data_IF_549445922024
#
_entry.id   IF_549445922024
#
_cell.length_a   1.000
_cell.length_b   1.000
_cell.length_c   1.000
_cell.angle_alpha   90.00
_cell.angle_beta   90.00
_cell.angle_gamma   90.00
#
_symmetry.space_group_name_H-M   'P 1'
#
loop_
_entity.id
_entity.type
_entity.pdbx_description
1 polymer ?
#
# COMPACT_ATOMS: atom_id res chain seq x y z
N UNK A 1 -9.42 -1.13 -22.55
CA UNK A 1 -11.22 -1.39 -22.24
C UNK A 1 -10.91 -1.18 -20.94
N UNK A 2 -11.76 -0.39 -19.87
CA UNK A 2 -11.85 0.00 -18.80
C UNK A 2 -11.58 -1.18 -17.94
N UNK A 3 -10.51 -1.08 -16.95
CA UNK A 3 -10.10 -2.34 -15.92
C UNK A 3 -11.41 -1.99 -14.86
N UNK A 4 -12.44 -2.67 -14.25
CA UNK A 4 -13.38 -2.62 -13.19
C UNK A 4 -12.57 -2.79 -11.97
N UNK A 5 -12.11 -1.81 -11.28
CA UNK A 5 -11.81 -1.88 -9.56
C UNK A 5 -13.23 -2.05 -8.59
N UNK A 6 -13.67 -3.67 -9.18
CA UNK A 6 -15.36 -3.98 -8.97
C UNK A 6 -15.36 -4.40 -7.68
N UNK A 7 -14.23 -5.14 -6.47
CA UNK A 7 -14.68 -5.85 -5.63
C UNK A 7 -15.03 -5.70 -4.06
N UNK A 8 -14.61 -4.24 -4.16
CA UNK A 8 -14.73 -3.85 -2.77
C UNK A 8 -15.29 -2.80 -2.32
N UNK A 9 -15.46 -1.82 -3.89
CA UNK A 9 -16.82 -1.16 -4.04
C UNK A 9 -17.88 -1.59 -4.14
N UNK A 10 -18.57 -2.90 -4.32
CA UNK A 10 -19.77 -3.28 -4.18
C UNK A 10 -20.55 -3.58 -2.85
N UNK A 11 -19.41 -4.08 -1.97
CA UNK A 11 -20.04 -4.52 -0.95
C UNK A 11 -20.32 -2.67 0.14
N UNK A 12 -19.93 -1.99 -0.19
CA UNK A 12 -20.70 -0.44 0.44
C UNK A 12 -21.26 0.44 0.10
N UNK A 13 -21.99 -0.40 -1.34
CA UNK A 13 -22.76 0.18 -1.89
C UNK A 13 -24.43 -0.47 -1.17
N UNK A 14 -24.33 -1.06 -0.90
CA UNK A 14 -25.63 -2.08 -0.34
C UNK A 14 -26.25 -1.45 1.19
N UNK A 15 -25.57 -1.11 2.03
CA UNK A 15 -25.66 -0.51 3.13
C UNK A 15 -25.77 1.09 3.20
N UNK A 16 -25.68 1.90 2.23
CA UNK A 16 -26.09 2.83 2.10
C UNK A 16 -27.84 3.72 1.82
N UNK A 17 -28.19 2.15 1.53
CA UNK A 17 -29.53 2.76 1.13
C UNK A 17 -30.87 2.98 2.06
N UNK A 18 -30.14 3.39 3.36
CA UNK A 18 -31.34 4.42 4.76
C UNK A 18 -30.47 5.37 5.00
N UNK A 19 -30.27 6.52 4.66
CA UNK A 19 -29.99 7.69 5.06
C UNK A 19 -31.06 8.78 4.63
N UNK A 20 -31.62 9.47 5.15
CA UNK A 20 -32.62 10.46 4.89
C UNK A 20 -31.86 11.68 4.04
N UNK A 21 -32.07 12.12 2.93
CA UNK A 21 -31.68 13.05 2.16
C UNK A 21 -31.87 14.51 2.88
N UNK A 22 -31.10 15.31 3.45
CA UNK A 22 -31.27 16.47 4.15
C UNK A 22 -30.42 17.48 3.17
N UNK A 23 -30.75 17.69 2.10
CA UNK A 23 -30.36 18.83 1.88
C UNK A 23 -30.44 20.19 2.54
N UNK A 24 -29.25 20.58 2.84
CA UNK A 24 -28.91 21.97 3.80
C UNK A 24 -29.40 23.12 2.95
N UNK A 25 -30.09 23.59 2.59
CA UNK A 25 -30.86 24.75 2.34
C UNK A 25 -31.11 24.97 3.25
N UNK A 26 -31.09 25.86 4.58
CA UNK A 26 -32.04 26.34 5.44
C UNK A 26 -32.79 26.58 5.52
N UNK A 27 -33.95 26.22 6.32
CA UNK A 27 -35.62 26.80 6.26
C UNK A 27 -35.36 28.70 6.32
N UNK A 28 -36.34 29.12 5.51
CA UNK A 28 -36.61 30.78 4.75
C UNK A 28 -36.21 31.04 6.54
N UNK A 29 -36.95 31.07 7.70
CA UNK A 29 -37.13 31.33 9.14
C UNK A 29 -35.54 31.46 9.51
N UNK A 30 -34.65 30.34 9.49
CA UNK A 30 -33.51 30.51 10.03
C UNK A 30 -32.45 31.38 9.15
N UNK A 31 -32.65 31.23 7.72
CA UNK A 31 -31.98 32.35 7.14
C UNK A 31 -32.18 33.53 7.24
N UNK A 32 -33.43 34.06 7.56
CA UNK A 32 -33.38 35.45 8.25
C UNK A 32 -33.20 35.91 9.31
N UNK A 33 -33.18 34.85 10.71
CA UNK A 33 -32.28 35.55 11.92
C UNK A 33 -31.08 35.75 11.51
N UNK A 34 -30.42 34.88 10.84
CA UNK A 34 -28.94 34.98 10.31
C UNK A 34 -28.79 35.88 9.44
N UNK A 35 -29.17 36.66 8.50
CA UNK A 35 -29.45 37.74 7.89
C UNK A 35 -29.27 39.02 9.23
N UNK A 36 -30.56 39.00 10.22
CA UNK A 36 -30.32 40.24 10.80
C UNK A 36 -29.82 39.98 12.17
N UNK A 37 -28.84 39.13 12.46
CA UNK A 37 -28.05 38.75 13.24
C UNK A 37 -26.63 39.63 12.48
N UNK A 38 -26.09 39.18 11.39
CA UNK A 38 -24.66 39.92 10.87
C UNK A 38 -25.21 41.38 10.50
N UNK A 39 -26.49 41.63 10.13
CA UNK A 39 -26.87 43.29 10.08
C UNK A 39 -26.72 43.28 11.33
N UNK A 40 -27.23 43.02 12.43
CA UNK A 40 -27.07 43.98 13.85
C UNK A 40 -25.26 43.62 14.70
N UNK A 41 -24.31 42.83 13.76
CA UNK A 41 -23.35 43.32 14.95
C UNK A 41 -22.45 43.93 14.17
N UNK A 42 -21.58 44.50 14.89
CA UNK A 42 -19.94 45.33 15.30
C UNK A 42 -19.03 44.59 14.27
N UNK A 43 -19.17 46.06 13.21
CA UNK A 43 -18.11 45.42 12.52
C UNK A 43 -17.96 46.42 11.00
N UNK A 44 -17.47 46.46 10.02
CA UNK A 44 -17.47 47.38 9.28
C UNK A 44 -18.48 46.82 8.20
N UNK A 45 -18.83 47.67 7.42
CA UNK A 45 -19.57 47.27 5.99
C UNK A 45 -18.85 46.06 5.27
N UNK A 46 -17.43 46.45 4.78
CA UNK A 46 -17.61 45.13 3.71
C UNK A 46 -16.91 43.93 4.96
N UNK A 47 -17.20 43.85 5.89
CA UNK A 47 -17.04 42.54 6.67
C UNK A 47 -18.74 42.00 7.22
N UNK A 48 -20.44 42.92 7.03
CA UNK A 48 -20.79 42.61 6.74
C UNK A 48 -21.18 41.85 5.14
N UNK A 49 -20.66 42.46 4.38
CA UNK A 49 -20.97 42.20 2.86
C UNK A 49 -20.55 40.69 2.42
N UNK A 50 -19.09 40.95 3.09
CA UNK A 50 -18.87 39.35 3.24
C UNK A 50 -19.08 37.96 3.49
N UNK A 51 -19.84 38.46 4.79
CA UNK A 51 -20.65 37.28 5.47
C UNK A 51 -22.16 37.20 4.75
N UNK A 52 -22.97 38.26 4.38
CA UNK A 52 -23.95 38.03 3.64
C UNK A 52 -23.75 37.46 2.17
N UNK A 53 -22.42 37.35 1.49
CA UNK A 53 -22.10 36.77 -0.01
C UNK A 53 -21.49 35.76 0.38
N UNK A 54 -21.06 35.26 1.48
CA UNK A 54 -20.90 33.86 2.09
C UNK A 54 -22.04 32.57 2.43
N UNK A 55 -22.91 33.63 3.16
CA UNK A 55 -24.36 32.92 3.24
C UNK A 55 -25.14 32.84 2.56
N UNK A 56 -24.61 33.03 1.30
CA UNK A 56 -25.88 32.92 -0.38
C UNK A 56 -26.62 33.98 -0.84
N UNK A 57 -26.49 35.14 -0.36
CA UNK A 57 -27.44 36.12 -0.45
C UNK A 57 -26.64 36.81 -2.13
N UNK A 58 -27.63 36.71 -2.93
CA UNK A 58 -27.15 37.77 -4.25
C UNK A 58 -26.59 39.08 -4.04
N UNK A 59 -25.39 39.24 -4.88
CA UNK A 59 -24.75 40.90 -4.54
C UNK A 59 -26.23 42.48 -4.65
N UNK A 60 -26.77 42.02 -5.56
CA UNK A 60 -28.17 42.96 -5.01
C UNK A 60 -28.60 42.94 -3.80
N UNK A 61 -29.21 41.95 -3.50
CA UNK A 61 -29.78 41.62 -2.34
C UNK A 61 -28.69 42.63 -0.60
N UNK A 62 -27.32 41.84 -1.11
CA UNK A 62 -26.58 42.55 -0.23
C UNK A 62 -26.43 44.02 -0.14
N UNK A 63 -26.14 44.44 -1.69
CA UNK A 63 -26.20 45.83 -2.38
C UNK A 63 -27.51 46.98 -1.24
N UNK A 64 -29.03 46.54 -1.23
CA UNK A 64 -29.81 46.43 -0.94
C UNK A 64 -29.98 46.76 1.00
N UNK A 65 -29.47 45.92 1.13
CA UNK A 65 -29.39 45.54 2.99
C UNK A 65 -28.37 46.24 3.83
N UNK A 66 -27.14 46.80 3.49
CA UNK A 66 -25.76 47.26 3.66
C UNK A 66 -25.33 48.14 3.16
N UNK A 67 -25.26 48.28 2.09
CA UNK A 67 -24.78 49.37 1.27
C UNK A 67 -25.61 50.66 0.25
N UNK A 68 -26.90 50.69 1.15
CA UNK A 68 -28.23 51.52 0.54
C UNK A 68 -28.35 51.20 -1.24
N UNK A 69 -27.96 50.27 -2.04
CA UNK A 69 -28.39 50.42 -3.03
C UNK A 69 -26.84 50.50 -3.73
N UNK A 70 -25.65 50.97 -3.20
CA UNK A 70 -24.60 50.91 -3.72
C UNK A 70 -23.77 49.40 -4.29
N UNK A 71 -24.35 49.02 -5.58
CA UNK A 71 -23.86 47.55 -6.46
C UNK A 71 -22.59 47.79 -6.50
N UNK A 72 -21.92 48.30 -6.98
CA UNK A 72 -20.42 49.03 -7.53
C UNK A 72 -19.56 48.48 -6.01
N UNK A 73 -20.06 48.99 -5.13
CA UNK A 73 -19.39 48.38 -3.58
C UNK A 73 -19.25 47.06 -3.29
N UNK A 74 -20.54 46.29 -3.43
CA UNK A 74 -20.63 45.12 -3.00
C UNK A 74 -19.83 44.08 -4.41
N UNK A 75 -19.91 45.05 -5.28
CA UNK A 75 -19.33 44.26 -6.47
C UNK A 75 -17.36 43.72 -6.17
N UNK A 76 -16.98 45.34 -5.71
CA UNK A 76 -15.61 44.99 -5.92
C UNK A 76 -15.30 44.34 -4.42
N UNK A 77 -16.11 44.22 -3.54
CA UNK A 77 -15.79 43.51 -2.38
C UNK A 77 -16.03 41.22 -2.68
N UNK A 78 -16.89 41.58 -3.46
CA UNK A 78 -17.11 40.25 -3.79
C UNK A 78 -15.60 39.82 -5.36
N UNK A 79 -15.55 41.03 -6.07
CA UNK A 79 -14.29 40.63 -6.99
C UNK A 79 -13.19 40.20 -6.39
N UNK A 80 -13.15 41.04 -4.44
CA UNK A 80 -11.53 40.87 -3.99
C UNK A 80 -11.61 39.05 -2.82
N UNK A 81 -13.15 39.27 -2.62
CA UNK A 81 -13.39 37.71 -2.05
C UNK A 81 -13.26 36.39 -3.20
N UNK A 82 -13.15 37.09 -4.06
CA UNK A 82 -12.92 35.69 -4.90
C UNK A 82 -11.73 35.39 -5.56
N UNK A 83 -10.65 36.85 -5.79
CA UNK A 83 -9.16 36.80 -5.99
C UNK A 83 -8.51 35.79 -4.45
N UNK A 84 -9.20 36.35 -3.44
CA UNK A 84 -8.29 36.04 -2.36
C UNK A 84 -8.57 34.54 -1.79
N UNK A 85 -10.01 33.96 -2.77
CA UNK A 85 -10.35 32.50 -2.54
C UNK A 85 -9.21 31.76 -3.62
N UNK A 86 -9.27 32.26 -5.14
CA UNK A 86 -8.64 31.70 -5.89
C UNK A 86 -7.11 31.73 -5.48
N UNK A 87 -6.42 33.20 -5.04
CA UNK A 87 -5.05 32.49 -4.61
C UNK A 87 -4.58 31.98 -3.88
N UNK A 88 -5.61 31.55 -2.75
CA UNK A 88 -5.49 30.71 -1.77
C UNK A 88 -5.59 28.70 -2.47
N UNK A 89 -6.93 29.21 -3.53
CA UNK A 89 -6.81 27.75 -4.15
C UNK A 89 -4.98 27.07 -4.66
N UNK A 90 -4.94 28.73 -5.27
CA UNK A 90 -3.75 28.35 -6.20
C UNK A 90 -2.12 28.02 -5.33
N UNK A 91 -2.08 28.17 -3.71
CA UNK A 91 -1.11 28.27 -3.25
C UNK A 91 -1.59 27.23 -2.28
N UNK A 92 -2.57 26.57 -1.95
CA UNK A 92 -2.97 25.06 -1.31
C UNK A 92 -2.92 24.18 -2.74
N UNK A 93 -2.98 24.47 -3.95
CA UNK A 93 -2.30 23.37 -4.96
C UNK A 93 -1.02 23.31 -5.33
N UNK A 94 -0.04 24.68 -4.82
CA UNK A 94 1.35 24.86 -5.25
C UNK A 94 1.83 23.87 -3.75
N UNK A 95 1.21 23.92 -2.98
CA UNK A 95 1.96 22.98 -1.51
C UNK A 95 1.31 21.74 -1.32
N UNK A 96 0.66 21.13 -2.73
CA UNK A 96 0.72 19.84 -2.51
C UNK A 96 1.51 19.32 -3.21
N UNK A 97 2.41 18.56 -2.54
CA UNK A 97 3.70 17.98 -3.43
C UNK A 97 2.97 17.04 -4.44
N UNK A 98 3.54 16.66 -5.94
CA UNK A 98 2.67 15.79 -5.99
C UNK A 98 2.63 14.33 -5.32
N UNK A 99 1.36 13.80 -5.42
CA UNK A 99 1.20 12.63 -4.50
C UNK A 99 1.72 11.62 -5.41
N UNK A 100 2.38 10.64 -4.49
CA UNK A 100 3.25 9.45 -4.67
C UNK A 100 2.50 8.37 -5.57
N UNK A 101 2.62 8.00 -6.70
CA UNK A 101 1.65 7.04 -7.52
C UNK A 101 2.10 6.15 -7.12
N UNK A 102 1.48 4.93 -6.26
CA UNK A 102 1.58 4.03 -5.89
C UNK A 102 1.53 2.67 -6.70
N UNK A 103 0.45 3.11 -7.90
CA UNK A 103 0.44 2.25 -9.19
C UNK A 103 1.48 0.99 -9.01
N UNK A 104 0.92 -0.18 -8.91
CA UNK A 104 1.50 -1.53 -8.90
C UNK A 104 2.05 -2.11 -10.81
N UNK A 105 3.39 -1.79 -10.93
CA UNK A 105 3.56 -1.86 -12.44
C UNK A 105 4.87 -2.30 -12.31
N UNK A 106 5.53 -3.01 -11.03
CA UNK A 106 7.17 -3.46 -10.43
C UNK A 106 7.03 -4.82 -10.96
N UNK A 107 8.09 -5.21 -12.22
CA UNK A 107 8.93 -6.61 -11.78
C UNK A 107 8.94 -7.46 -10.44
N UNK A 108 8.52 -8.62 -10.61
CA UNK A 108 8.49 -9.17 -8.83
C UNK A 108 8.64 -10.57 -9.04
N UNK A 109 8.69 -11.67 -8.21
CA UNK A 109 8.56 -13.06 -8.47
C UNK A 109 8.46 -13.63 -7.15
N UNK A 110 7.74 -15.02 -6.61
CA UNK A 110 7.03 -15.24 -4.98
C UNK A 110 7.50 -16.80 -5.60
N UNK A 111 8.50 -17.02 -4.08
CA UNK A 111 8.34 -18.75 -4.04
C UNK A 111 7.23 -18.75 -2.64
N UNK A 112 6.94 -20.22 -3.30
CA UNK A 112 5.75 -20.44 -2.43
C UNK A 112 5.96 -22.04 -2.12
N UNK A 113 6.22 -21.97 -0.37
CA UNK A 113 6.59 -23.32 -0.41
C UNK A 113 5.38 -23.98 0.41
N UNK A 114 5.07 -25.03 -0.01
CA UNK A 114 4.09 -25.86 0.18
C UNK A 114 4.02 -27.74 0.39
N UNK A 115 3.12 -28.00 0.84
CA UNK A 115 2.86 -29.80 1.08
C UNK A 115 2.19 -30.18 0.65
N UNK A 116 1.71 -31.71 1.22
CA UNK A 116 0.25 -32.20 0.52
C UNK A 116 -0.05 -32.57 -1.14
N UNK A 117 0.90 -32.00 -1.92
CA UNK A 117 0.45 -32.42 -3.05
C UNK A 117 1.90 -33.13 -4.02
N UNK A 118 1.73 -33.89 -4.84
CA UNK A 118 3.16 -34.59 -5.50
C UNK A 118 3.30 -33.56 -6.65
N UNK A 119 4.91 -32.94 -7.08
CA UNK A 119 4.80 -31.85 -7.95
C UNK A 119 4.45 -32.40 -9.17
N UNK A 120 4.32 -33.65 -9.79
CA UNK A 120 4.28 -34.23 -11.00
C UNK A 120 2.34 -33.99 -10.74
N UNK A 121 1.49 -34.38 -10.17
CA UNK A 121 -0.01 -33.92 -9.78
C UNK A 121 0.20 -32.11 -9.85
N UNK A 122 0.26 -31.30 -9.44
CA UNK A 122 0.41 -30.24 -9.20
C UNK A 122 0.87 -29.43 -10.94
N UNK A 123 2.06 -30.02 -11.08
CA UNK A 123 2.76 -29.85 -12.45
C UNK A 123 1.69 -30.11 -13.47
N UNK A 124 0.06 -31.27 -13.34
CA UNK A 124 -0.33 -31.39 -14.54
C UNK A 124 -1.63 -30.77 -14.42
N UNK A 125 -1.84 -30.45 -13.03
CA UNK A 125 -3.20 -29.35 -12.85
C UNK A 125 -2.76 -28.06 -13.48
N UNK A 126 -1.74 -27.58 -12.72
CA UNK A 126 -1.29 -25.73 -13.46
C UNK A 126 -1.17 -25.93 -14.66
N UNK A 127 -0.56 -27.04 -15.49
CA UNK A 127 -0.88 -26.60 -17.07
C UNK A 127 -2.16 -26.80 -17.39
N UNK A 128 -2.73 -27.79 -17.09
CA UNK A 128 -4.06 -27.89 -17.73
C UNK A 128 -5.02 -26.28 -17.41
N UNK A 129 -4.60 -25.81 -16.41
CA UNK A 129 -5.06 -24.32 -15.92
C UNK A 129 -4.74 -23.44 -16.95
N UNK A 130 -3.91 -23.80 -17.96
CA UNK A 130 -3.06 -22.76 -18.91
C UNK A 130 -1.96 -22.10 -18.16
N UNK A 131 -1.31 -22.88 -16.98
CA UNK A 131 0.18 -22.29 -16.59
C UNK A 131 1.24 -22.99 -16.86
N UNK A 132 2.26 -22.21 -17.83
CA UNK A 132 3.54 -23.00 -17.93
C UNK A 132 4.39 -23.40 -16.64
N UNK A 133 4.55 -24.88 -16.65
CA UNK A 133 5.01 -24.83 -15.45
C UNK A 133 6.04 -26.26 -15.83
N UNK A 134 7.26 -26.57 -15.40
CA UNK A 134 8.13 -27.27 -15.26
C UNK A 134 8.99 -27.75 -14.01
N UNK A 135 9.38 -29.28 -13.61
CA UNK A 135 9.47 -29.95 -12.99
C UNK A 135 10.90 -29.62 -12.64
N UNK A 136 11.44 -29.43 -12.26
CA UNK A 136 13.00 -29.57 -12.22
C UNK A 136 13.90 -29.85 -10.74
N UNK A 137 15.38 -30.39 -10.98
CA UNK A 137 16.20 -30.54 -9.48
C UNK A 137 16.04 -29.30 -8.94
N UNK A 138 16.40 -29.02 -7.93
CA UNK A 138 16.82 -27.66 -7.12
C UNK A 138 18.06 -27.19 -7.82
N UNK A 139 17.55 -25.39 -8.05
CA UNK A 139 18.36 -24.84 -8.83
C UNK A 139 18.17 -23.27 -8.43
N UNK A 140 18.86 -22.40 -8.76
CA UNK A 140 18.97 -21.10 -8.56
C UNK A 140 18.69 -20.14 -9.96
N UNK A 141 18.28 -20.91 -11.18
CA UNK A 141 17.66 -20.07 -12.36
C UNK A 141 16.39 -19.50 -12.77
N UNK A 142 16.70 -18.18 -12.76
CA UNK A 142 15.46 -17.28 -13.25
C UNK A 142 14.90 -17.49 -14.61
N UNK A 143 13.78 -17.66 -14.49
CA UNK A 143 12.63 -17.69 -15.89
C UNK A 143 11.84 -17.07 -16.32
N UNK A 144 11.46 -16.39 -17.01
CA UNK A 144 11.01 -15.56 -17.97
C UNK A 144 9.79 -16.07 -18.34
N UNK A 145 9.28 -17.36 -18.39
CA UNK A 145 8.46 -17.99 -19.82
C UNK A 145 7.97 -19.44 -18.98
N UNK A 146 8.24 -20.05 -17.78
CA UNK A 146 7.58 -20.86 -17.14
C UNK A 146 7.97 -20.64 -15.63
N UNK A 147 6.73 -21.00 -14.35
CA UNK A 147 6.43 -21.48 -13.07
C UNK A 147 7.87 -22.99 -13.73
N UNK A 148 8.50 -22.85 -11.56
CA UNK A 148 9.15 -24.48 -11.71
C UNK A 148 8.88 -24.54 -10.38
N UNK A 149 8.76 -25.99 -10.44
CA UNK A 149 8.67 -27.13 -9.11
C UNK A 149 9.58 -27.47 -9.28
N UNK A 150 10.10 -27.04 -7.45
CA UNK A 150 11.92 -27.47 -6.87
C UNK A 150 11.21 -28.29 -6.00
N UNK A 151 12.33 -28.63 -4.92
CA UNK A 151 12.26 -29.42 -4.11
C UNK A 151 13.13 -28.23 -3.34
N UNK A 152 12.28 -28.37 -1.63
CA UNK A 152 13.64 -27.84 -0.37
C UNK A 152 13.13 -28.93 0.34
N UNK A 153 14.30 -28.88 0.90
CA UNK A 153 14.94 -29.65 2.03
C UNK A 153 14.49 -29.18 3.40
N UNK A 154 14.28 -28.05 3.50
CA UNK A 154 13.71 -27.30 4.82
C UNK A 154 12.35 -27.45 5.00
N UNK A 155 11.44 -27.91 4.49
CA UNK A 155 10.12 -28.12 4.23
C UNK A 155 10.11 -29.54 5.05
N UNK A 156 8.93 -29.29 6.25
CA UNK A 156 8.13 -30.40 6.72
C UNK A 156 6.64 -30.78 5.96
N UNK A 157 6.89 -32.39 5.84
CA UNK A 157 5.59 -32.86 5.29
C UNK A 157 5.14 -33.56 4.42
N UNK A 158 4.25 -34.30 3.76
CA UNK A 158 4.05 -35.07 3.10
C UNK A 158 4.09 -34.68 1.75
N UNK A 159 5.22 -34.92 0.77
CA UNK A 159 5.08 -34.52 -0.93
C UNK A 159 5.21 -32.83 -0.41
N UNK A 160 6.62 -32.13 0.27
CA UNK A 160 7.12 -30.47 -0.26
C UNK A 160 7.54 -30.47 -1.12
N UNK A 161 7.04 -29.00 -1.93
CA UNK A 161 7.33 -28.22 -3.14
C UNK A 161 8.05 -26.77 -2.63
N UNK A 162 8.81 -26.71 -3.56
CA UNK A 162 8.70 -24.99 -3.90
C UNK A 162 8.39 -24.67 -5.36
N UNK A 163 7.23 -23.87 -4.87
CA UNK A 163 6.40 -23.48 -6.47
C UNK A 163 7.06 -21.95 -6.91
N UNK A 164 7.88 -21.98 -7.79
CA UNK A 164 8.85 -20.79 -8.12
C UNK A 164 8.18 -19.81 -9.35
N UNK A 165 8.00 -18.81 -9.60
CA UNK A 165 7.27 -17.83 -10.56
C UNK A 165 8.64 -18.00 -11.68
N UNK A 166 7.84 -17.23 -13.01
CA UNK A 166 8.95 -16.32 -13.70
C UNK A 166 8.91 -15.01 -13.13
N UNK A 167 9.73 -14.30 -13.79
CA UNK A 167 9.34 -12.85 -13.69
C UNK A 167 8.08 -12.87 -13.81
N UNK A 168 7.37 -11.43 -13.14
CA UNK A 168 5.62 -11.75 -13.08
C UNK A 168 5.96 -10.14 -13.07
N UNK A 169 4.96 -9.52 -13.70
CA UNK A 169 4.64 -8.07 -13.98
C UNK A 169 3.71 -7.48 -13.39
N UNK A 170 3.37 -6.51 -12.50
CA UNK A 170 2.81 -5.96 -11.85
C UNK A 170 1.41 -6.69 -11.51
N UNK A 171 0.20 -5.95 -11.70
CA UNK A 171 -1.17 -6.09 -11.29
C UNK A 171 -1.64 -7.84 -12.44
N UNK A 172 -0.73 -7.36 -13.59
CA UNK A 172 -1.29 -9.08 -14.67
C UNK A 172 -0.61 -9.63 -14.14
N UNK A 173 0.72 -9.97 -13.38
CA UNK A 173 1.34 -10.73 -12.67
C UNK A 173 0.53 -11.82 -11.48
N UNK A 174 -0.14 -10.59 -10.95
CA UNK A 174 -1.22 -10.84 -9.59
C UNK A 174 -2.59 -11.66 -10.22
N UNK A 175 -3.01 -11.42 -11.58
CA UNK A 175 -4.09 -12.12 -12.13
C UNK A 175 -3.53 -13.66 -12.63
N UNK A 176 -2.25 -14.14 -12.47
CA UNK A 176 -1.78 -14.97 -13.07
C UNK A 176 -1.20 -15.66 -11.80
N UNK A 177 -0.62 -15.20 -10.61
CA UNK A 177 -0.97 -15.58 -9.40
C UNK A 177 -2.59 -15.99 -8.42
N UNK A 178 -2.96 -15.26 -8.51
CA UNK A 178 -4.81 -15.63 -9.15
C UNK A 178 -5.05 -17.49 -9.32
N UNK A 179 -4.68 -17.53 -10.40
CA UNK A 179 -4.44 -18.87 -10.81
C UNK A 179 -4.11 -20.00 -10.36
N UNK A 180 -3.38 -19.48 -10.31
CA UNK A 180 -2.01 -20.25 -9.64
C UNK A 180 -2.46 -20.70 -8.15
N UNK A 181 -2.95 -19.73 -7.27
CA UNK A 181 -3.96 -20.33 -5.77
C UNK A 181 -4.97 -20.74 -6.06
N UNK A 182 -5.67 -20.85 -7.29
CA UNK A 182 -6.92 -21.63 -7.45
C UNK A 182 -6.97 -22.94 -7.48
N UNK A 183 -5.42 -23.55 -8.90
CA UNK A 183 -4.75 -25.05 -8.70
C UNK A 183 -4.24 -25.37 -7.24
N UNK A 184 -3.50 -24.42 -6.44
CA UNK A 184 -2.73 -25.13 -5.15
C UNK A 184 -4.21 -25.54 -4.02
N UNK A 185 -5.14 -24.78 -3.90
CA UNK A 185 -6.25 -25.03 -3.39
C UNK A 185 -6.69 -26.32 -3.95
N UNK A 186 -7.14 -26.32 -5.32
CA UNK A 186 -8.06 -27.14 -6.15
C UNK A 186 -6.71 -29.09 -5.40
N UNK A 187 -5.61 -28.93 -5.80
CA UNK A 187 -4.63 -29.20 -5.13
C UNK A 187 -4.17 -30.15 -3.68
N UNK A 188 -5.19 -29.25 -2.83
CA UNK A 188 -5.41 -29.31 -1.91
C UNK A 188 -3.97 -29.06 -0.96
N UNK A 189 -3.37 -28.34 -1.64
CA UNK A 189 -2.21 -27.54 -1.20
C UNK A 189 -1.98 -26.79 0.17
N UNK A 190 -1.19 -27.36 1.13
CA UNK A 190 -1.50 -27.13 2.51
C UNK A 190 0.03 -26.08 2.74
N UNK A 191 0.11 -26.17 4.36
CA UNK A 191 1.33 -24.43 4.55
C UNK A 191 1.13 -24.82 5.83
N UNK A 192 2.58 -25.25 6.93
CA UNK A 192 2.53 -25.20 8.09
C UNK A 192 4.33 -24.51 8.33
N UNK A 193 4.52 -24.38 9.89
CA UNK A 193 5.50 -23.68 10.25
C UNK A 193 6.55 -23.73 9.68
N UNK A 194 7.57 -25.06 8.61
CA UNK A 194 8.31 -24.83 7.61
C UNK A 194 8.43 -24.21 6.74
N UNK A 195 7.25 -23.56 6.18
CA UNK A 195 6.35 -23.24 5.31
C UNK A 195 6.87 -21.10 5.22
N UNK A 196 7.27 -20.99 3.67
CA UNK A 196 7.22 -19.25 3.24
C UNK A 196 6.49 -19.06 2.15
N UNK A 197 6.52 -17.60 2.28
CA UNK A 197 6.41 -17.30 1.00
C UNK A 197 7.79 -15.91 0.95
N UNK A 198 8.07 -16.33 0.01
CA UNK A 198 9.47 -15.39 -0.31
C UNK A 198 8.70 -14.35 -1.36
N UNK A 199 8.99 -13.23 -1.39
CA UNK A 199 8.54 -12.04 -2.84
C UNK A 199 10.20 -11.14 -2.96
N UNK A 200 10.81 -11.81 -4.47
CA UNK A 200 11.43 -11.01 -4.95
C UNK A 200 10.77 -9.99 -5.66
N UNK A 201 11.31 -8.64 -5.32
CA UNK A 201 11.11 -6.71 -6.02
C UNK A 201 12.02 -6.57 -6.85
N UNK A 202 11.70 -6.45 -7.76
CA UNK A 202 13.17 -5.80 -9.23
C UNK A 202 13.91 -4.39 -8.31
N UNK A 203 15.08 -4.61 -8.35
CA UNK A 203 15.74 -3.55 -7.77
C UNK A 203 16.60 -2.75 -8.99
N UNK A 204 16.21 -2.58 -10.26
CA UNK A 204 17.32 -2.63 -11.52
C UNK A 204 17.09 -0.47 -10.84
N UNK A 205 16.08 0.47 -10.53
CA UNK A 205 16.04 1.49 -10.13
C UNK A 205 16.53 1.88 -8.84
N UNK A 206 16.77 1.02 -8.28
CA UNK A 206 17.29 1.27 -7.02
C UNK A 206 18.32 2.03 -6.52
N UNK A 207 18.45 3.74 -6.23
CA UNK A 207 20.18 3.82 -6.07
C UNK A 207 19.83 3.78 -4.63
N UNK A 208 21.32 3.88 -4.15
CA UNK A 208 22.07 3.66 -2.39
C UNK A 208 20.83 4.35 -1.62
N UNK A 209 20.35 5.56 -1.92
CA UNK A 209 19.60 6.22 -0.85
C UNK A 209 18.35 5.31 -0.71
N UNK A 210 17.46 5.02 -2.06
CA UNK A 210 16.31 3.81 -1.67
C UNK A 210 16.69 2.71 -0.94
N UNK A 211 17.34 2.11 -0.94
CA UNK A 211 18.27 1.19 -0.05
C UNK A 211 18.03 1.22 1.15
N UNK A 212 19.13 2.34 1.52
CA UNK A 212 18.93 2.86 3.06
C UNK A 212 17.64 3.13 3.53
N UNK A 213 16.98 3.72 2.38
CA UNK A 213 15.35 4.13 3.22
C UNK A 213 13.98 2.81 3.39
N UNK A 214 14.81 1.96 2.70
CA UNK A 214 13.95 0.64 2.22
C UNK A 214 14.19 -0.36 4.02
N UNK A 215 15.66 -0.52 3.77
CA UNK A 215 16.29 -1.13 5.23
C UNK A 215 15.71 -0.31 6.58
N UNK A 216 15.88 0.97 6.50
CA UNK A 216 15.55 1.91 7.38
C UNK A 216 14.00 1.47 7.69
N UNK A 217 13.32 1.67 7.15
CA UNK A 217 11.73 1.66 7.26
C UNK A 217 11.47 0.28 7.44
N UNK A 218 11.77 -0.93 7.04
CA UNK A 218 11.73 -2.35 7.31
C UNK A 218 12.11 -1.78 8.75
N UNK A 219 13.15 -1.72 9.01
CA UNK A 219 13.63 -2.13 10.33
C UNK A 219 12.90 -1.48 11.37
N UNK A 220 12.29 -0.08 11.12
CA UNK A 220 11.70 0.83 12.00
C UNK A 220 10.41 -0.16 12.21
N UNK A 221 9.63 -0.25 11.42
CA UNK A 221 8.61 -1.11 11.02
C UNK A 221 8.50 -2.69 11.69
N UNK A 222 9.89 -3.23 11.65
CA UNK A 222 9.64 -4.87 11.96
C UNK A 222 8.79 -5.19 13.38
N UNK A 223 9.00 -4.62 13.94
CA UNK A 223 7.99 -4.62 15.22
C UNK A 223 6.22 -4.63 14.69
N UNK A 224 5.76 -3.51 13.94
CA UNK A 224 4.31 -3.64 13.27
C UNK A 224 4.33 -4.91 12.38
N UNK A 225 5.06 -5.20 11.41
CA UNK A 225 4.85 -6.06 10.65
C UNK A 225 4.96 -7.18 11.42
N UNK A 226 5.77 -7.96 12.26
CA UNK A 226 5.64 -8.94 13.17
C UNK A 226 3.90 -9.41 13.54
N UNK A 227 3.35 -8.37 14.41
CA UNK A 227 2.24 -8.56 14.82
C UNK A 227 0.73 -8.50 13.91
N UNK A 228 1.27 -8.30 12.37
CA UNK A 228 0.34 -9.09 11.31
C UNK A 228 0.83 -10.43 10.66
N UNK A 229 1.79 -11.26 11.38
CA UNK A 229 2.64 -12.39 10.66
C UNK A 229 2.40 -13.46 11.81
N UNK A 230 2.81 -14.68 11.05
CA UNK A 230 2.72 -15.63 12.34
C UNK A 230 3.61 -16.02 13.26
N UNK A 231 3.52 -16.78 13.99
CA UNK A 231 4.67 -16.48 15.45
C UNK A 231 5.95 -16.73 14.65
N UNK A 232 5.90 -17.72 13.97
CA UNK A 232 6.60 -19.17 13.39
C UNK A 232 7.60 -18.14 12.58
N UNK A 233 7.16 -17.11 12.08
CA UNK A 233 8.36 -16.39 10.56
C UNK A 233 8.72 -14.72 11.23
N UNK A 234 7.80 -14.29 13.10
CA UNK A 234 8.64 -13.22 13.73
C UNK A 234 10.26 -12.79 13.62
N UNK A 235 10.97 -14.00 14.16
CA UNK A 235 12.08 -14.22 14.30
C UNK A 235 12.62 -15.72 14.21
N UNK A 236 13.08 -16.66 13.39
CA UNK A 236 13.47 -17.63 12.88
C UNK A 236 15.28 -18.09 12.16
N UNK A 237 15.60 -18.50 11.97
CA UNK A 237 17.08 -19.10 11.41
C UNK A 237 16.70 -18.74 9.34
N UNK A 238 15.82 -18.94 9.23
CA UNK A 238 15.55 -18.10 7.71
C UNK A 238 15.00 -17.23 7.40
N UNK A 239 14.42 -16.30 8.12
CA UNK A 239 14.09 -14.78 8.36
C UNK A 239 14.19 -14.23 9.60
N UNK A 240 15.57 -13.75 9.80
CA UNK A 240 15.61 -13.16 11.47
C UNK A 240 15.79 -12.16 11.18
N UNK A 241 15.23 -11.48 12.34
CA UNK A 241 14.96 -9.93 12.71
C UNK A 241 16.42 -9.32 11.99
N UNK A 242 16.41 -7.48 12.11
CA UNK A 242 16.93 -6.33 11.45
C UNK A 242 17.77 -6.06 12.42
N UNK A 243 17.27 -6.65 14.36
CA UNK A 243 17.65 -5.76 15.71
C UNK A 243 19.82 -6.09 15.52
N UNK A 244 20.02 -6.34 15.11
CA UNK A 244 21.64 -6.04 14.61
C UNK A 244 22.58 -5.27 14.12
N UNK A 245 21.63 -5.08 12.78
CA UNK A 245 22.31 -4.25 11.69
C UNK A 245 21.26 -2.59 12.49
N UNK A 246 22.45 -2.03 12.85
CA UNK A 246 22.25 -0.41 13.09
C UNK A 246 22.24 0.62 12.15
N UNK A 247 20.98 1.37 12.76
CA UNK A 247 20.72 2.67 11.64
C UNK A 247 22.36 3.21 10.97
N UNK A 248 22.97 3.18 11.88
CA UNK A 248 24.51 4.21 12.00
C UNK A 248 25.08 3.49 10.53
N UNK A 249 25.30 1.93 10.85
CA UNK A 249 26.01 1.51 9.85
C UNK A 249 24.91 1.28 8.61
N UNK A 250 23.61 1.26 8.27
CA UNK A 250 23.04 1.37 7.06
C UNK A 250 23.44 2.50 6.49
N UNK A 251 23.77 3.80 7.08
CA UNK A 251 23.78 5.35 6.48
C UNK A 251 24.77 5.61 6.38
N UNK A 252 25.74 5.15 6.89
CA UNK A 252 27.35 5.20 6.39
C UNK A 252 27.68 4.32 5.35
N UNK A 253 26.98 3.13 4.42
CA UNK A 253 27.57 2.28 3.59
C UNK A 253 27.20 3.49 2.31
N UNK A 254 28.79 3.34 1.68
CA UNK A 254 28.35 3.93 0.06
C UNK A 254 28.97 3.30 -0.69
N UNK A 255 28.19 2.21 -1.13
CA UNK A 255 27.41 1.09 -2.06
C UNK A 255 26.37 0.00 -1.43
N UNK A 256 26.45 -0.62 -2.46
CA UNK A 256 25.43 -1.91 -1.52
C UNK A 256 26.28 -3.20 -1.28
N UNK A 257 27.53 -2.81 -1.76
CA UNK A 257 28.24 -3.99 -0.99
C UNK A 257 28.88 -4.07 0.25
N UNK A 258 28.48 -2.75 0.53
CA UNK A 258 28.80 -2.10 2.32
C UNK A 258 27.40 -2.72 2.84
N UNK A 259 26.65 -1.89 2.12
CA UNK A 259 25.06 -2.37 3.08
C UNK A 259 24.99 -4.46 2.98
N UNK A 260 25.40 -4.80 2.31
CA UNK A 260 25.39 -6.18 2.08
C UNK A 260 26.30 -7.07 3.29
N UNK A 261 27.48 -6.02 3.62
CA UNK A 261 28.23 -6.50 4.60
C UNK A 261 28.01 -6.32 5.46
N UNK A 262 26.87 -5.54 6.09
CA UNK A 262 26.14 -4.73 7.19
C UNK A 262 25.47 -6.07 7.88
N UNK A 263 24.57 -6.95 6.66
CA UNK A 263 23.80 -7.75 6.57
C UNK A 263 24.75 -9.45 6.60
N UNK A 264 26.08 -9.04 6.81
CA UNK A 264 27.02 -10.34 7.08
C UNK A 264 27.00 -11.06 5.74
N UNK A 265 26.80 -10.72 4.90
CA UNK A 265 26.32 -11.44 3.52
C UNK A 265 25.66 -12.91 3.79
N UNK A 266 24.73 -12.41 4.59
CA UNK A 266 23.93 -13.67 5.22
C UNK A 266 22.20 -13.68 4.27
N UNK A 267 22.19 -14.20 3.72
CA UNK A 267 20.49 -14.45 3.04
C UNK A 267 19.16 -14.57 3.72
N UNK A 268 19.77 -14.89 4.71
CA UNK A 268 18.43 -15.70 5.88
C UNK A 268 17.99 -14.50 6.54
N UNK A 269 18.39 -12.76 6.47
CA UNK A 269 17.33 -12.35 7.06
C UNK A 269 16.09 -11.94 6.19
N UNK A 270 14.67 -11.17 6.89
CA UNK A 270 13.77 -10.72 6.50
C UNK A 270 13.70 -10.06 5.13
N UNK A 271 14.93 -9.24 5.61
CA UNK A 271 15.35 -8.55 4.18
C UNK A 271 16.45 -8.90 3.56
N UNK A 272 16.48 -9.61 2.71
CA UNK A 272 17.68 -9.97 2.16
C UNK A 272 18.57 -9.55 1.08
N UNK A 273 19.48 -9.07 1.04
CA UNK A 273 20.18 -7.98 -0.15
C UNK A 273 21.34 -9.12 -0.76
N UNK A 274 21.32 -10.45 -0.32
CA UNK A 274 22.28 -11.52 -1.35
C UNK A 274 21.69 -11.55 -2.76
N UNK A 275 20.14 -11.61 -2.58
CA UNK A 275 19.27 -11.83 -4.01
C UNK A 275 19.80 -10.61 -4.90
N UNK A 276 20.13 -9.47 -4.49
CA UNK A 276 20.55 -8.56 -5.49
C UNK A 276 22.24 -8.90 -6.31
N UNK A 277 22.98 -9.92 -5.87
CA UNK A 277 24.03 -10.22 -6.72
C UNK A 277 23.68 -11.37 -7.32
N UNK A 278 22.34 -12.04 -7.35
CA UNK A 278 22.44 -13.20 -7.93
C UNK A 278 21.05 -13.08 -8.72
N UNK A 279 20.00 -12.08 -8.60
CA UNK A 279 18.89 -11.77 -9.15
C UNK A 279 18.79 -10.58 -9.32
N UNK A 280 19.19 -9.23 -8.83
CA UNK A 280 19.17 -7.79 -9.53
C UNK A 280 18.04 -7.82 -8.77
N UNK A 281 17.59 -8.14 -7.52
CA UNK A 281 16.12 -7.95 -6.36
C UNK A 281 16.72 -7.61 -5.32
N UNK A 282 15.32 -6.57 -4.81
CA UNK A 282 15.41 -7.33 -2.99
C UNK A 282 14.58 -8.25 -2.94
N UNK A 283 15.00 -9.29 -2.15
CA UNK A 283 14.03 -10.23 -1.30
C UNK A 283 13.52 -10.04 -0.18
N UNK A 284 12.03 -10.40 0.17
CA UNK A 284 11.67 -10.39 1.63
C UNK A 284 10.82 -11.83 2.03
N UNK A 285 11.64 -12.36 2.98
CA UNK A 285 11.60 -13.57 3.56
C UNK A 285 10.37 -13.79 4.86
N UNK A 286 10.02 -12.53 5.28
CA UNK A 286 9.06 -12.74 6.20
C UNK A 286 7.65 -12.93 6.36
N UNK A 287 7.10 -13.19 5.08
CA UNK A 287 5.64 -13.70 5.34
C UNK A 287 5.74 -15.38 5.47
N UNK A 288 4.59 -15.81 6.10
CA UNK A 288 4.42 -16.92 6.41
C UNK A 288 3.95 -17.98 5.24
N UNK A 289 4.09 -19.09 4.67
CA UNK A 289 3.49 -20.04 3.98
C UNK A 289 2.29 -19.60 3.83
N UNK A 290 1.86 -19.09 2.64
CA UNK A 290 0.13 -19.21 2.22
C UNK A 290 -0.38 -19.75 0.47
N UNK A 291 -1.19 -20.73 0.67
CA UNK A 291 -1.90 -20.49 -0.51
C UNK A 291 -2.98 -19.47 -0.77
N UNK A 292 -3.25 -18.62 -0.45
CA UNK A 292 -4.42 -17.74 0.12
C UNK A 292 -3.90 -16.69 -0.70
N UNK A 293 -4.48 -16.46 -1.83
CA UNK A 293 -4.38 -15.78 -3.19
C UNK A 293 -4.51 -13.73 -2.29
N UNK A 294 -5.20 -13.30 -1.25
CA UNK A 294 -5.97 -11.92 -1.32
C UNK A 294 -4.61 -11.97 0.46
N UNK A 295 -4.38 -12.83 0.99
CA UNK A 295 -2.54 -12.68 1.94
C UNK A 295 -1.61 -12.56 0.79
N UNK A 296 -1.60 -13.26 0.20
CA UNK A 296 0.16 -12.87 -1.00
C UNK A 296 0.19 -11.96 -1.46
N UNK A 297 -1.33 -11.62 -2.02
CA UNK A 297 -1.05 -10.17 -2.73
C UNK A 297 -1.06 -8.96 -2.30
N UNK A 298 -1.76 -8.69 -0.72
CA UNK A 298 -1.98 -7.68 0.55
C UNK A 298 -0.73 -7.75 0.47
N UNK A 299 0.12 -8.86 0.88
CA UNK A 299 1.91 -8.52 1.31
C UNK A 299 2.53 -8.11 0.00
N UNK A 300 2.41 -8.55 -0.89
CA UNK A 300 3.13 -8.38 -2.11
C UNK A 300 2.60 -6.43 -2.39
N UNK A 301 1.77 -5.70 -2.51
CA UNK A 301 1.20 -4.52 -2.42
C UNK A 301 2.11 -3.54 -1.44
N UNK A 302 2.16 -4.40 0.07
CA UNK A 302 2.39 -3.38 0.60
C UNK A 302 4.19 -3.41 0.99
N UNK A 303 4.54 -4.29 0.10
CA UNK A 303 6.26 -4.19 0.00
C UNK A 303 6.18 -3.42 -1.25
N UNK A 304 5.71 -3.66 -2.74
CA UNK A 304 5.67 -2.47 -3.59
C UNK A 304 5.58 -1.06 -3.27
N UNK A 305 4.55 -0.59 -1.96
CA UNK A 305 4.16 0.82 -2.06
C UNK A 305 5.47 0.82 -0.44
N UNK A 306 6.05 -0.02 0.21
CA UNK A 306 6.92 0.75 0.71
C UNK A 306 8.21 1.04 -0.26
N UNK A 307 8.44 -0.16 -1.15
CA UNK A 307 9.36 0.68 -1.74
C UNK A 307 9.75 1.79 -2.51
N UNK A 308 8.14 2.04 -3.15
CA UNK A 308 7.95 3.43 -4.19
C UNK A 308 8.09 4.57 -2.74
N UNK A 309 7.25 4.20 -1.60
CA UNK A 309 7.66 5.49 -0.63
C UNK A 309 9.34 5.73 -1.00
N UNK A 310 9.97 4.59 -0.39
CA UNK A 310 11.43 4.13 -0.23
C UNK A 310 12.31 5.33 -1.13
N UNK A 311 11.96 5.59 -2.07
CA UNK A 311 12.82 6.11 -3.61
C UNK A 311 12.44 7.51 -2.60
N UNK A 312 11.48 8.29 -2.06
CA UNK A 312 11.10 10.11 -1.45
C UNK A 312 11.76 9.82 0.19
N UNK A 313 11.99 8.70 1.00
CA UNK A 313 11.96 8.98 2.24
C UNK A 313 12.00 7.82 2.90
N UNK A 314 12.36 7.49 4.34
CA UNK A 314 11.65 6.46 5.24
C UNK A 314 11.02 6.98 6.41
N UNK A 315 10.22 5.79 7.12
CA UNK A 315 9.30 6.39 8.25
C UNK A 315 10.43 6.67 9.59
N UNK A 316 9.35 7.62 9.76
CA UNK A 316 10.19 7.80 11.04
C UNK A 316 10.24 6.66 12.67
N UNK A 317 10.95 6.46 13.35
CA UNK A 317 10.82 6.08 14.32
C UNK A 317 9.74 5.76 15.48
N UNK A 318 9.22 4.56 15.83
CA UNK A 318 7.99 4.28 16.20
C UNK A 318 6.93 4.66 15.47
N UNK A 319 7.07 4.66 14.41
CA UNK A 319 5.85 4.63 13.48
C UNK A 319 4.59 3.73 13.75
N UNK A 320 3.72 3.75 14.10
CA UNK A 320 2.66 2.81 14.11
C UNK A 320 2.07 2.53 12.93
N UNK A 321 0.58 1.08 13.01
CA UNK A 321 0.51 0.77 11.70
C UNK A 321 -0.81 2.13 11.52
N UNK A 322 -1.38 2.57 11.66
CA UNK A 322 -2.14 3.56 11.65
C UNK A 322 -1.19 4.69 10.90
N UNK A 323 -0.27 5.36 11.41
CA UNK A 323 0.85 6.21 10.79
C UNK A 323 1.60 5.81 9.74
N UNK A 324 1.28 4.53 9.10
CA UNK A 324 2.33 4.50 8.43
C UNK A 324 1.81 5.16 6.80
N UNK A 325 2.59 6.21 6.46
CA UNK A 325 2.40 6.68 4.88
C UNK A 325 1.56 6.24 4.05
N UNK A 326 2.33 5.20 3.10
CA UNK A 326 2.41 4.33 2.14
C UNK A 326 0.70 3.25 2.38
N UNK A 327 0.06 3.07 3.37
CA UNK A 327 -0.79 2.44 3.51
C UNK A 327 -2.32 3.46 3.47
N UNK A 328 -3.53 2.92 3.02
CA UNK A 328 -5.02 3.28 3.08
C UNK A 328 -5.13 2.58 3.86
N UNK A 329 -6.70 3.29 3.84
CA UNK A 329 -8.21 3.16 5.71
C UNK A 329 -7.80 1.96 5.62
N UNK A 330 -8.25 1.12 4.25
CA UNK A 330 -8.81 -0.17 3.98
C UNK A 330 -7.68 -1.03 4.30
N UNK A 331 -6.24 -0.82 4.05
CA UNK A 331 -5.30 -1.87 4.46
C UNK A 331 -4.75 -1.55 5.73
N UNK A 332 -4.58 -0.98 6.58
CA UNK A 332 -4.50 -0.64 7.76
C UNK A 332 -5.68 -0.96 8.70
N UNK A 333 -7.33 -1.38 7.98
CA UNK A 333 -7.98 -1.90 8.48
C UNK A 333 -7.70 -3.96 8.44
N UNK A 334 -7.25 -4.13 7.05
CA UNK A 334 -7.20 -5.50 6.70
C UNK A 334 -6.00 -6.07 8.02
N UNK A 335 -4.85 -5.09 7.75
CA UNK A 335 -3.75 -5.73 8.67
C UNK A 335 -4.21 -5.57 10.22
N UNK A 336 -4.47 -4.54 10.90
CA UNK A 336 -5.47 -4.65 12.25
C UNK A 336 -5.70 -5.95 12.68
N UNK A 337 -7.39 -6.55 11.09
CA UNK A 337 -8.18 -7.61 11.78
C UNK A 337 -6.48 -8.95 11.25
N UNK A 338 -6.30 -8.34 10.48
CA UNK A 338 -5.11 -9.93 10.97
C UNK A 338 -3.95 -9.74 12.07
N UNK A 339 -3.89 -9.02 12.46
CA UNK A 339 -3.24 -8.80 13.91
C UNK A 339 -4.05 -9.87 14.85
N UNK A 340 -5.48 -9.21 15.03
CA UNK A 340 -6.02 -9.70 16.22
C UNK A 340 -6.58 -11.54 15.86
N UNK A 341 -6.49 -11.96 14.16
CA UNK A 341 -6.87 -13.23 14.31
C UNK A 341 -4.75 -14.28 14.42
N UNK A 342 -4.39 -13.24 14.80
CA UNK A 342 -3.08 -13.95 15.36
C UNK A 342 -2.59 -14.15 16.62
N UNK A 343 -3.05 -13.43 17.40
CA UNK A 343 -3.16 -13.04 18.59
C UNK A 343 -4.08 -13.85 19.91
N UNK A 344 -4.96 -15.01 18.86
CA UNK A 344 -5.57 -16.05 19.70
C UNK A 344 -4.77 -17.39 18.99
#
# INVERSE_FOLDING_TARGET
>A
MCIRAGSVILALQLETKNIPKTKNIPKPKIMNEQIQSILNENGTKTSKIQKLLALGLTRRQVADLVANGNYGFVQNVYKRMMRDLTDAAAQAAATIAPAIDYTFNRNFGVEIEAYNCTRARLARELAAAGIRVEVEGYNHTDHTDHWKLVTDSSLSGNNTFELVSPILHGEQGLEELEKVCWVLDLCNAKVNDSCGLHVHMDAAEFDLQTWKNLIITYKRLEKVIDHFMPLSRRNNRFCKGLTTITEATINRASNISDLRAAFYHNRYHKVNLEAYARHRTVEFRQHGGSTNFTKMSAWIHFLAKMITFAKQGQVQEGTTLQNIPFLTESEKLYLKIRTKKLAV
#
